data_IF_500637930518
#
_entry.id   IF_500637930518
#
_cell.length_a   1.000
_cell.length_b   1.000
_cell.length_c   1.000
_cell.angle_alpha   90.00
_cell.angle_beta   90.00
_cell.angle_gamma   90.00
#
_symmetry.space_group_name_H-M   'P 1'
#
loop_
_entity.id
_entity.type
_entity.pdbx_description
1 polymer ?
#
# COMPACT_ATOMS: atom_id res chain seq x y z
N UNK A 1 1.27 18.10 3.34
CA UNK A 1 1.20 18.40 5.43
C UNK A 1 2.25 19.15 5.59
N UNK A 2 2.28 19.34 6.43
CA UNK A 2 3.28 19.53 8.22
C UNK A 2 2.76 19.51 9.37
N UNK A 3 3.83 19.18 10.03
CA UNK A 3 3.94 18.65 11.34
C UNK A 3 4.42 20.09 12.49
N UNK A 4 4.13 20.95 13.29
CA UNK A 4 4.26 21.51 13.93
C UNK A 4 4.09 21.72 15.21
N UNK A 5 4.90 22.52 16.42
CA UNK A 5 4.69 21.68 17.86
C UNK A 5 3.23 22.52 18.40
N UNK A 6 2.76 21.88 18.95
CA UNK A 6 1.48 22.40 19.75
C UNK A 6 2.25 23.68 20.71
N UNK A 7 1.15 24.65 20.67
CA UNK A 7 1.85 26.06 21.52
C UNK A 7 0.42 26.74 22.20
N UNK A 8 0.65 27.71 22.47
CA UNK A 8 -0.74 28.36 23.03
C UNK A 8 -1.45 28.16 22.53
N UNK A 9 -1.35 28.85 21.51
CA UNK A 9 -1.84 29.34 19.63
C UNK A 9 -1.45 28.68 18.82
N UNK A 10 -1.79 27.77 17.79
CA UNK A 10 -1.61 27.17 16.56
C UNK A 10 -2.18 27.59 15.74
N UNK A 11 -1.91 28.41 14.69
CA UNK A 11 -2.81 28.68 13.46
C UNK A 11 -2.99 27.99 12.33
N UNK A 12 -3.98 27.91 12.19
CA UNK A 12 -4.36 26.76 11.08
C UNK A 12 -5.01 27.10 10.05
N UNK A 13 -4.31 27.46 8.60
CA UNK A 13 -3.65 28.32 7.55
C UNK A 13 -5.91 28.14 7.13
N UNK A 14 -6.05 28.44 5.70
CA UNK A 14 -7.18 28.00 4.87
C UNK A 14 -7.15 26.83 4.31
N UNK A 15 -8.02 26.35 3.83
CA UNK A 15 -8.40 25.20 3.06
C UNK A 15 -8.06 23.76 4.04
N UNK A 16 -7.53 23.73 5.17
CA UNK A 16 -7.12 22.48 5.83
C UNK A 16 -8.57 21.53 6.03
N UNK A 17 -7.99 20.26 5.27
CA UNK A 17 -8.83 19.27 5.16
C UNK A 17 -8.73 18.52 6.66
N UNK A 18 -7.94 18.35 7.31
CA UNK A 18 -7.53 17.71 8.59
C UNK A 18 -6.73 18.05 9.65
N UNK A 19 -6.77 18.03 10.92
CA UNK A 19 -6.31 19.12 12.12
C UNK A 19 -6.24 17.63 13.29
N UNK A 20 -4.51 16.86 13.06
CA UNK A 20 -4.46 16.16 14.18
C UNK A 20 -3.52 15.97 15.35
N UNK A 21 -3.25 15.85 16.65
CA UNK A 21 -2.56 15.56 17.48
C UNK A 21 -1.65 14.24 16.45
N UNK A 22 0.06 14.89 16.10
CA UNK A 22 0.59 13.43 16.03
C UNK A 22 1.45 13.14 16.76
N UNK A 23 1.30 11.85 16.81
CA UNK A 23 2.79 11.02 17.97
C UNK A 23 3.64 10.40 17.23
N UNK A 24 5.53 10.81 17.49
CA UNK A 24 6.04 9.42 16.91
C UNK A 24 6.17 8.53 17.19
N UNK A 25 5.39 8.01 18.68
CA UNK A 25 5.39 6.57 19.43
C UNK A 25 4.18 5.92 18.96
N UNK A 26 2.81 6.34 17.98
CA UNK A 26 2.25 5.93 17.86
C UNK A 26 2.18 4.86 16.25
N UNK A 27 3.22 3.86 16.37
CA UNK A 27 2.98 2.90 15.24
C UNK A 27 1.98 2.12 14.78
N UNK A 28 0.46 2.53 15.12
CA UNK A 28 -0.58 1.81 14.39
C UNK A 28 -1.08 2.96 13.40
N UNK A 29 -0.94 4.39 13.48
CA UNK A 29 -1.60 5.54 12.94
C UNK A 29 -1.42 5.08 11.10
N UNK A 30 -2.59 4.74 10.69
CA UNK A 30 -2.41 4.74 9.28
C UNK A 30 -3.00 6.25 8.33
N UNK A 31 -3.05 6.56 7.48
CA UNK A 31 -3.87 7.65 6.98
C UNK A 31 -3.96 6.87 5.54
N UNK A 32 -4.92 7.06 5.56
CA UNK A 32 -5.82 7.21 3.79
C UNK A 32 -6.02 8.29 3.20
N UNK A 33 -5.83 8.24 2.07
CA UNK A 33 -5.78 9.26 1.23
C UNK A 33 -6.73 9.21 -0.42
N UNK A 34 -7.85 9.70 -0.77
CA UNK A 34 -7.46 9.87 -2.81
C UNK A 34 -7.27 11.31 -3.15
N UNK A 35 -6.37 11.31 -3.93
CA UNK A 35 -5.81 12.86 -4.78
C UNK A 35 -6.26 12.66 -5.81
N UNK A 36 -6.77 13.36 -6.61
CA UNK A 36 -6.40 14.41 -7.88
C UNK A 36 -5.06 14.69 -8.65
N UNK A 37 -5.03 13.75 -9.52
CA UNK A 37 -3.26 14.19 -9.88
C UNK A 37 -3.58 15.70 -11.19
N UNK A 38 -3.23 16.40 -11.08
CA UNK A 38 -2.90 18.29 -11.31
C UNK A 38 -2.64 17.84 -13.46
N UNK A 39 -1.90 17.06 -13.54
CA UNK A 39 -1.73 16.99 -14.82
C UNK A 39 -2.46 15.99 -15.94
N UNK A 40 -2.73 14.87 -15.10
CA UNK A 40 -3.46 13.64 -15.87
C UNK A 40 -4.98 13.85 -15.63
N UNK A 41 -5.11 14.23 -14.65
CA UNK A 41 -6.51 14.18 -13.62
C UNK A 41 -7.10 13.18 -13.50
N UNK A 42 -6.32 11.83 -13.46
CA UNK A 42 -6.66 10.51 -12.82
C UNK A 42 -6.47 10.82 -11.02
N UNK A 43 -7.22 10.00 -10.04
CA UNK A 43 -7.42 9.73 -9.04
C UNK A 43 -6.80 8.33 -8.67
N UNK A 44 -5.72 8.72 -7.24
CA UNK A 44 -4.81 7.70 -6.98
C UNK A 44 -5.56 7.65 -5.74
N UNK A 45 -5.29 6.37 -4.80
CA UNK A 45 -5.68 5.80 -3.41
C UNK A 45 -4.53 5.36 -3.28
N UNK A 46 -4.05 5.97 -1.71
CA UNK A 46 -2.98 5.42 -0.93
C UNK A 46 -3.29 5.46 0.53
N UNK A 47 -3.01 4.25 0.79
CA UNK A 47 -2.72 4.03 2.44
C UNK A 47 -1.36 4.06 2.87
N UNK A 48 -0.86 4.85 3.42
CA UNK A 48 1.08 5.29 4.25
C UNK A 48 0.88 5.77 5.47
N UNK A 49 2.00 4.86 6.40
CA UNK A 49 1.68 4.97 7.77
C UNK A 49 3.03 6.45 7.34
N UNK A 50 3.23 7.04 8.69
CA UNK A 50 3.97 8.18 8.89
C UNK A 50 5.23 7.65 9.73
N UNK A 51 6.38 7.54 9.70
CA UNK A 51 7.56 6.91 10.57
C UNK A 51 8.06 7.57 11.25
N UNK A 52 8.42 8.78 10.16
CA UNK A 52 9.56 9.95 10.75
C UNK A 52 8.70 11.11 10.02
N UNK A 53 8.77 12.58 10.79
CA UNK A 53 8.92 13.86 10.00
C UNK A 53 10.01 14.87 10.53
N UNK A 54 10.17 15.85 9.74
CA UNK A 54 11.48 17.04 10.38
C UNK A 54 9.95 17.91 10.64
N UNK A 55 10.26 18.82 11.49
CA UNK A 55 9.40 19.56 11.84
C UNK A 55 9.63 20.49 11.12
N UNK A 56 8.30 21.28 10.86
CA UNK A 56 8.20 22.62 10.39
C UNK A 56 8.67 22.67 8.37
N UNK A 57 8.92 21.24 8.57
CA UNK A 57 8.56 21.04 6.81
C UNK A 57 7.60 20.59 6.12
N UNK A 58 7.28 20.76 4.94
CA UNK A 58 6.17 20.35 4.26
C UNK A 58 6.41 19.36 3.24
N UNK A 59 5.43 18.34 3.48
CA UNK A 59 5.51 17.20 3.05
C UNK A 59 3.89 17.13 1.25
N UNK A 60 4.53 16.55 0.21
CA UNK A 60 3.69 16.37 -0.50
C UNK A 60 3.11 14.88 -0.42
N UNK A 61 1.67 14.95 -0.39
CA UNK A 61 0.60 13.67 -0.78
C UNK A 61 0.52 13.61 -2.19
N UNK A 62 1.23 14.53 -2.97
CA UNK A 62 0.02 14.07 -4.56
C UNK A 62 0.99 13.89 -5.54
N UNK A 63 2.18 13.29 -5.23
CA UNK A 63 3.09 12.82 -6.43
C UNK A 63 3.54 14.00 -6.79
N UNK A 64 3.60 15.46 -6.34
CA UNK A 64 3.82 16.53 -6.97
C UNK A 64 4.20 17.00 -7.98
N UNK A 65 2.51 16.62 -8.92
CA UNK A 65 2.12 17.39 -10.25
C UNK A 65 1.06 19.05 -9.69
N UNK A 66 1.62 19.79 -10.45
CA UNK A 66 0.77 21.16 -10.31
C UNK A 66 -0.55 20.92 -9.98
N UNK A 67 -1.19 21.73 -9.16
CA UNK A 67 -2.75 21.82 -8.92
C UNK A 67 -3.05 20.33 -8.91
N UNK A 68 -2.41 19.35 -8.01
CA UNK A 68 -3.16 17.87 -7.64
C UNK A 68 -4.08 19.20 -6.50
N UNK A 69 -4.96 17.94 -6.13
CA UNK A 69 -5.68 18.20 -4.82
C UNK A 69 -6.26 16.80 -4.11
N UNK A 70 -6.19 16.87 -3.02
CA UNK A 70 -6.47 15.67 -1.91
C UNK A 70 -8.08 15.62 -2.18
N UNK A 71 -9.29 14.58 -2.37
CA UNK A 71 -10.37 14.94 -2.27
C UNK A 71 -10.59 14.19 -0.74
N UNK A 72 -9.87 13.23 -0.41
CA UNK A 72 -10.30 12.78 0.48
C UNK A 72 -9.18 12.49 1.61
N UNK A 73 -9.19 12.65 3.29
CA UNK A 73 -8.77 12.20 3.98
C UNK A 73 -8.62 11.81 5.58
N UNK A 74 -7.96 10.52 5.64
CA UNK A 74 -8.78 10.04 7.00
C UNK A 74 -7.47 9.43 7.71
N UNK A 75 -7.02 9.46 8.84
CA UNK A 75 -6.39 8.97 10.01
C UNK A 75 -7.27 8.04 10.90
N UNK A 76 -6.22 6.63 10.93
CA UNK A 76 -6.98 5.46 11.36
C UNK A 76 -6.09 5.24 12.07
N UNK A 77 -6.60 5.05 13.65
CA UNK A 77 -5.50 4.98 14.70
C UNK A 77 -5.18 3.17 15.23
N UNK A 78 -5.96 2.70 14.33
CA UNK A 78 -5.89 1.38 14.90
C UNK A 78 -5.48 0.68 13.14
N UNK A 79 -5.11 1.06 12.54
CA UNK A 79 -5.04 1.16 11.25
C UNK A 79 -6.19 0.34 10.74
N UNK A 80 -7.39 0.83 10.84
CA UNK A 80 -8.62 0.35 10.18
C UNK A 80 -9.15 0.21 8.86
N UNK A 81 -9.35 -0.38 7.90
CA UNK A 81 -9.55 -0.68 6.67
C UNK A 81 -11.07 -0.17 6.41
N UNK A 82 -11.00 1.06 6.05
CA UNK A 82 -12.20 1.94 5.34
C UNK A 82 -12.61 1.53 4.28
N UNK A 83 -14.24 1.41 4.39
CA UNK A 83 -14.66 1.80 2.81
C UNK A 83 -15.26 2.84 2.34
N UNK A 84 -14.68 3.42 1.14
CA UNK A 84 -15.75 5.13 0.98
C UNK A 84 -16.10 4.70 -0.38
N UNK A 85 -17.47 4.93 -0.43
CA UNK A 85 -18.61 5.32 -1.73
C UNK A 85 -17.58 6.51 -2.77
N UNK A 86 -17.58 6.00 -3.67
CA UNK A 86 -17.04 7.28 -5.28
C UNK A 86 -17.63 7.64 -5.52
N UNK A 87 -18.58 9.07 -6.02
CA UNK A 87 -19.35 9.57 -6.97
C UNK A 87 -18.92 9.68 -7.74
N UNK A 88 -18.96 10.12 -9.03
CA UNK A 88 -17.97 10.26 -10.52
C UNK A 88 -19.36 11.24 -10.61
N UNK A 89 -18.64 12.68 -11.18
CA UNK A 89 -19.69 13.78 -11.95
C UNK A 89 -20.69 13.12 -12.93
N UNK A 90 -21.81 13.75 -13.21
CA UNK A 90 -22.52 13.38 -13.86
C UNK A 90 -22.86 13.75 -15.24
N UNK A 91 -21.49 14.07 -15.93
CA UNK A 91 -21.11 14.52 -16.80
C UNK A 91 -20.23 13.50 -17.63
N UNK A 92 -19.83 12.67 -16.53
CA UNK A 92 -18.73 11.50 -17.14
C UNK A 92 -19.55 10.65 -18.15
N UNK A 93 -18.69 10.10 -19.11
CA UNK A 93 -19.02 8.61 -19.87
C UNK A 93 -18.94 7.37 -19.50
N UNK A 94 -19.25 7.58 -17.78
CA UNK A 94 -18.63 5.89 -17.29
C UNK A 94 -20.63 5.28 -16.79
N UNK A 95 -20.05 3.97 -16.93
CA UNK A 95 -21.39 3.16 -17.16
C UNK A 95 -21.73 3.40 -15.72
N UNK A 96 -20.89 2.73 -14.82
CA UNK A 96 -21.15 2.88 -13.37
C UNK A 96 -20.59 4.20 -13.15
N UNK A 97 -21.59 5.13 -12.07
CA UNK A 97 -21.30 6.42 -11.63
C UNK A 97 -21.12 6.12 -10.11
N UNK A 98 -21.36 5.42 -9.37
CA UNK A 98 -20.99 5.29 -8.11
C UNK A 98 -20.72 3.89 -7.70
N UNK A 99 -19.39 3.80 -7.03
CA UNK A 99 -19.19 2.09 -6.46
C UNK A 99 -18.08 2.56 -5.09
N UNK A 100 -18.06 1.73 -4.74
CA UNK A 100 -17.04 1.18 -3.46
C UNK A 100 -15.99 1.01 -3.87
N UNK A 101 -14.88 1.99 -2.83
CA UNK A 101 -13.47 1.56 -2.75
C UNK A 101 -13.18 0.79 -1.06
N UNK A 102 -12.32 0.00 -1.15
CA UNK A 102 -11.99 -0.62 -0.07
C UNK A 102 -10.53 -0.52 0.12
N UNK A 103 -9.87 0.44 1.05
CA UNK A 103 -8.83 0.15 1.17
C UNK A 103 -7.86 -0.80 1.89
N UNK A 104 -8.88 -1.66 2.71
CA UNK A 104 -8.47 -2.99 3.39
C UNK A 104 -7.37 -3.67 2.03
N UNK A 105 -7.63 -3.61 0.51
CA UNK A 105 -7.31 -3.83 -0.35
C UNK A 105 -5.70 -3.22 -1.05
N UNK A 106 -5.72 -1.97 -0.30
CA UNK A 106 -4.17 -1.70 -0.07
C UNK A 106 -3.39 -1.70 0.90
N UNK A 107 -1.69 -2.41 0.44
CA UNK A 107 -0.84 -2.00 1.54
C UNK A 107 -0.22 -1.06 2.10
N UNK A 108 -0.33 -1.13 3.28
CA UNK A 108 0.29 0.21 4.19
C UNK A 108 1.89 0.76 3.63
N UNK A 109 1.75 1.42 2.94
CA UNK A 109 3.55 2.13 2.30
C UNK A 109 3.87 3.43 3.01
N UNK A 110 4.79 4.11 2.22
CA UNK A 110 5.42 5.44 2.57
C UNK A 110 4.53 6.38 1.98
N UNK A 111 4.74 7.46 3.04
CA UNK A 111 4.09 8.56 2.20
C UNK A 111 4.01 8.88 0.90
N UNK A 112 5.66 8.87 0.37
CA UNK A 112 5.55 9.09 -1.00
C UNK A 112 5.57 8.61 -1.73
N UNK A 113 4.92 7.20 -1.79
CA UNK A 113 4.16 6.45 -3.02
C UNK A 113 2.71 7.18 -3.76
N UNK A 114 3.37 6.94 -5.23
CA UNK A 114 2.22 7.17 -5.85
C UNK A 114 0.72 6.72 -5.19
N UNK A 115 0.29 5.46 -5.23
CA UNK A 115 -0.85 5.04 -5.08
C UNK A 115 -1.53 4.34 -6.31
N UNK A 116 -2.45 3.85 -6.38
CA UNK A 116 -3.51 2.89 -6.72
C UNK A 116 -4.35 3.46 -7.79
N UNK A 117 -4.46 3.46 -8.75
CA UNK A 117 -5.81 4.41 -9.67
C UNK A 117 -7.21 3.95 -9.34
N UNK A 118 -7.82 4.74 -8.53
CA UNK A 118 -9.33 4.57 -8.48
C UNK A 118 -9.72 4.81 -9.58
N UNK A 119 -9.89 6.00 -10.13
CA UNK A 119 -10.90 6.66 -11.87
C UNK A 119 -9.61 7.09 -12.33
N UNK A 120 -10.18 6.89 -13.58
CA UNK A 120 -9.54 8.11 -14.39
C UNK A 120 -10.77 9.02 -14.80
N UNK A 121 -12.02 8.96 -14.00
CA UNK A 121 -12.69 10.30 -14.55
C UNK A 121 -13.05 10.82 -13.63
N UNK A 122 -13.33 12.28 -13.31
CA UNK A 122 -14.07 13.30 -12.27
C UNK A 122 -14.95 12.58 -11.40
N UNK A 123 -14.24 12.85 -10.32
CA UNK A 123 -14.94 12.45 -8.94
C UNK A 123 -15.38 14.16 -8.57
N UNK A 124 -17.08 13.44 -7.67
CA UNK A 124 -17.34 14.71 -7.35
C UNK A 124 -17.46 14.20 -6.06
N UNK A 125 -17.67 13.51 -5.42
CA UNK A 125 -17.84 13.26 -4.13
C UNK A 125 -17.27 12.19 -3.62
N UNK A 126 -16.61 11.94 -2.18
CA UNK A 126 -16.40 10.62 -1.83
C UNK A 126 -16.68 10.74 -0.25
N UNK A 127 -17.51 9.47 0.20
CA UNK A 127 -18.45 9.67 1.23
C UNK A 127 -17.88 8.29 2.06
N UNK A 128 -17.28 7.85 3.72
CA UNK A 128 -17.41 6.69 4.19
C UNK A 128 -18.36 6.40 4.14
N UNK A 129 -18.41 5.23 3.82
CA UNK A 129 -19.28 4.33 3.84
C UNK A 129 -19.18 3.16 5.28
N UNK A 130 -18.14 2.70 5.13
CA UNK A 130 -17.76 1.85 6.67
C UNK A 130 -16.21 1.83 7.08
N UNK A 131 -16.43 2.22 8.61
CA UNK A 131 -15.00 2.37 9.41
C UNK A 131 -13.76 1.10 9.01
N UNK A 132 -14.65 0.17 8.84
CA UNK A 132 -14.01 -1.04 8.65
C UNK A 132 -13.05 -1.72 9.59
N UNK A 133 -12.53 -2.83 9.95
CA UNK A 133 -12.05 -3.78 10.86
C UNK A 133 -10.84 -3.30 10.63
N UNK A 134 -10.07 -2.99 11.90
CA UNK A 134 -8.63 -2.84 12.51
C UNK A 134 -8.21 -3.85 11.84
N UNK A 135 -6.70 -3.68 11.00
CA UNK A 135 -5.88 -4.28 10.13
C UNK A 135 -4.14 -4.59 11.16
N UNK A 136 -4.52 -4.71 12.24
CA UNK A 136 -3.23 -4.94 13.33
C UNK A 136 -3.13 -6.43 13.43
N UNK A 137 -4.66 -7.14 13.45
CA UNK A 137 -4.46 -8.57 13.91
C UNK A 137 -3.40 -9.43 12.28
N UNK A 138 -3.22 -10.23 12.87
CA UNK A 138 -2.64 -11.22 11.59
C UNK A 138 -4.08 -11.43 10.54
N UNK A 139 -3.47 -11.69 9.47
CA UNK A 139 -3.80 -11.85 8.13
C UNK A 139 -3.43 -12.80 7.42
N UNK A 140 -4.49 -13.77 7.29
CA UNK A 140 -4.24 -14.85 6.25
C UNK A 140 -4.23 -14.72 4.72
N UNK A 141 -3.26 -14.90 4.64
CA UNK A 141 -2.87 -14.39 2.50
C UNK A 141 -2.68 -16.13 1.91
N UNK A 142 -3.28 -16.38 1.14
CA UNK A 142 -3.58 -17.11 0.14
C UNK A 142 -2.99 -16.79 -1.40
N UNK A 143 -1.91 -17.46 -2.08
CA UNK A 143 -1.68 -16.97 -3.62
C UNK A 143 -2.76 -18.17 -4.06
N UNK A 144 -3.33 -17.07 -5.00
CA UNK A 144 -4.31 -18.05 -6.59
C UNK A 144 -2.98 -18.34 -7.48
N UNK A 145 -2.79 -19.41 -7.84
CA UNK A 145 -1.52 -19.85 -8.42
C UNK A 145 -2.22 -19.97 -10.17
N UNK A 146 -3.56 -19.45 -10.28
CA UNK A 146 -3.88 -19.56 -11.68
C UNK A 146 -3.79 -18.23 -12.28
N UNK A 147 -3.87 -17.18 -11.35
CA UNK A 147 -3.93 -15.85 -11.78
C UNK A 147 -2.44 -15.00 -11.19
N UNK A 148 -1.94 -15.70 -10.27
CA UNK A 148 -0.80 -15.23 -9.79
C UNK A 148 -0.92 -13.81 -8.76
N UNK A 149 -2.47 -14.08 -8.07
CA UNK A 149 -2.67 -13.11 -7.32
C UNK A 149 -2.98 -13.47 -5.61
N UNK A 150 -2.92 -12.58 -4.89
CA UNK A 150 -3.15 -12.65 -3.55
C UNK A 150 -4.08 -12.72 -3.40
N UNK A 151 -4.47 -13.65 -1.92
CA UNK A 151 -6.34 -13.18 -1.69
C UNK A 151 -6.49 -13.47 0.03
N UNK A 152 -7.50 -13.18 0.58
CA UNK A 152 -8.10 -13.66 1.47
C UNK A 152 -9.10 -14.55 1.78
N UNK A 153 -9.78 -14.84 0.96
CA UNK A 153 -10.68 -15.97 0.37
C UNK A 153 -10.70 -17.07 0.32
N UNK A 154 -9.35 -17.53 0.63
CA UNK A 154 -8.91 -19.53 0.88
C UNK A 154 -8.80 -20.01 -0.56
N UNK A 155 -8.48 -19.29 -1.26
CA UNK A 155 -8.73 -19.52 -2.99
C UNK A 155 -6.56 -19.61 -3.50
N UNK A 156 -6.27 -20.85 -3.48
CA UNK A 156 -5.29 -21.60 -3.82
C UNK A 156 -3.44 -21.73 -2.74
N UNK A 157 -2.80 -21.45 -2.84
CA UNK A 157 -1.75 -21.85 -1.68
C UNK A 157 -1.74 -20.86 -0.80
N UNK A 158 -1.63 -21.33 0.67
CA UNK A 158 -1.62 -20.46 1.91
C UNK A 158 -0.33 -20.19 1.97
N UNK A 159 -0.13 -18.92 1.93
CA UNK A 159 1.19 -18.55 2.46
C UNK A 159 1.37 -18.69 3.68
N UNK A 160 0.16 -17.81 4.72
CA UNK A 160 0.75 -18.03 6.06
C UNK A 160 0.09 -16.72 6.55
N UNK A 161 -0.35 -16.33 7.74
CA UNK A 161 -1.08 -15.46 8.38
C UNK A 161 0.20 -13.88 8.76
N UNK A 162 0.01 -12.56 8.32
CA UNK A 162 0.69 -11.54 8.19
C UNK A 162 0.28 -10.31 8.77
N UNK A 163 1.16 -10.19 9.56
CA UNK A 163 0.63 -8.85 10.23
C UNK A 163 1.64 -7.59 9.38
N UNK A 164 1.56 -6.11 9.54
CA UNK A 164 1.95 -5.25 8.82
C UNK A 164 3.17 -4.86 8.79
N UNK A 165 3.87 -5.89 9.21
CA UNK A 165 5.53 -5.67 8.80
C UNK A 165 6.06 -6.84 8.04
N UNK A 166 5.32 -7.62 7.70
CA UNK A 166 5.40 -9.26 7.04
C UNK A 166 5.90 -8.97 5.60
N UNK A 167 6.39 -9.45 5.01
CA UNK A 167 6.72 -9.42 3.68
C UNK A 167 6.55 -10.39 2.86
N UNK A 168 6.85 -10.49 1.84
CA UNK A 168 6.62 -11.73 1.10
C UNK A 168 8.11 -11.63 -0.14
N UNK A 169 9.11 -13.10 0.35
CA UNK A 169 10.04 -13.34 -0.39
C UNK A 169 9.82 -14.17 -1.67
N UNK A 170 10.06 -13.33 -3.03
CA UNK A 170 9.92 -13.90 -4.05
C UNK A 170 11.13 -14.31 -4.81
N UNK A 171 11.44 -15.77 -4.74
CA UNK A 171 12.84 -15.73 -6.24
C UNK A 171 12.14 -16.18 -6.95
N UNK A 172 13.43 -15.46 -8.34
CA UNK A 172 13.26 -15.95 -9.44
C UNK A 172 13.82 -16.61 -10.33
N UNK A 173 13.55 -17.58 -11.42
CA UNK A 173 14.50 -18.34 -12.18
C UNK A 173 15.53 -18.19 -12.18
N UNK A 174 16.19 -16.61 -12.90
CA UNK A 174 17.40 -15.92 -13.09
C UNK A 174 18.07 -16.19 -11.73
N UNK A 175 17.58 -16.30 -10.26
CA UNK A 175 18.47 -16.04 -9.41
C UNK A 175 18.18 -14.84 -8.37
N UNK A 176 17.91 -13.72 -9.35
CA UNK A 176 17.22 -12.67 -8.35
C UNK A 176 15.94 -12.90 -7.48
N UNK A 177 16.11 -11.89 -6.21
CA UNK A 177 15.10 -11.77 -5.46
C UNK A 177 14.33 -10.62 -5.21
N UNK A 178 13.39 -10.40 -4.76
CA UNK A 178 12.43 -9.23 -4.15
C UNK A 178 11.78 -9.66 -2.98
N UNK A 179 11.61 -8.50 -2.16
CA UNK A 179 10.56 -8.62 -0.80
C UNK A 179 9.88 -7.44 -1.35
N UNK A 180 8.59 -7.84 -1.18
CA UNK A 180 7.17 -7.34 -1.54
C UNK A 180 6.78 -7.18 -0.45
N UNK A 181 5.45 -6.18 -0.63
CA UNK A 181 4.43 -6.31 0.42
C UNK A 181 3.64 -7.27 0.23
N UNK A 182 2.33 -7.65 0.95
CA UNK A 182 1.33 -8.38 0.97
C UNK A 182 -0.02 -8.10 0.56
N UNK A 183 0.16 -6.64 -0.37
CA UNK A 183 -1.36 -5.78 -0.97
C UNK A 183 -1.68 -6.98 -2.11
N UNK A 184 -3.20 -7.25 -2.41
CA UNK A 184 -3.71 -7.80 -2.80
C UNK A 184 -3.88 -7.63 -4.19
N UNK A 185 -3.12 -6.13 -4.19
CA UNK A 185 -3.07 -5.57 -5.55
C UNK A 185 -2.04 -6.23 -6.33
N UNK A 186 -1.19 -6.70 -5.47
CA UNK A 186 0.31 -7.15 -6.21
C UNK A 186 0.07 -8.68 -7.11
N UNK A 187 0.81 -8.70 -8.27
CA UNK A 187 0.56 -9.85 -9.57
C UNK A 187 2.51 -10.12 -9.63
N UNK A 188 2.23 -11.55 -9.34
CA UNK A 188 2.71 -12.28 -9.68
C UNK A 188 3.12 -12.82 -11.07
N UNK A 189 3.94 -13.36 -11.76
CA UNK A 189 4.41 -13.70 -12.79
C UNK A 189 5.05 -14.69 -12.83
N UNK A 190 4.37 -16.10 -12.42
CA UNK A 190 4.47 -17.72 -11.44
C UNK A 190 5.22 -18.32 -12.20
N UNK A 191 5.60 -17.96 -13.77
CA UNK A 191 6.28 -18.62 -14.84
C UNK A 191 7.75 -18.29 -14.50
N UNK A 192 8.32 -17.37 -14.09
CA UNK A 192 9.54 -16.96 -13.67
C UNK A 192 9.79 -16.45 -12.17
N UNK A 193 8.94 -17.54 -11.20
CA UNK A 193 8.96 -17.38 -10.18
C UNK A 193 9.64 -19.34 -9.25
N UNK A 194 10.78 -19.27 -8.48
CA UNK A 194 10.97 -20.14 -8.26
C UNK A 194 10.58 -20.47 -6.74
N UNK A 195 10.61 -19.90 -6.18
CA UNK A 195 10.34 -20.02 -4.91
C UNK A 195 9.34 -18.36 -4.38
N UNK A 196 7.70 -18.59 -3.84
CA UNK A 196 7.05 -17.24 -3.25
C UNK A 196 6.57 -17.91 -1.78
N UNK A 197 7.15 -17.19 -0.66
CA UNK A 197 6.59 -17.06 0.20
C UNK A 197 6.79 -16.35 1.68
N UNK A 198 6.13 -16.18 2.68
CA UNK A 198 6.53 -15.45 3.81
C UNK A 198 7.71 -15.45 4.08
N UNK A 199 8.23 -14.03 3.66
CA UNK A 199 9.72 -13.75 4.21
C UNK A 199 10.08 -14.29 5.85
N UNK A 200 10.97 -14.77 6.30
CA UNK A 200 11.47 -15.01 7.72
C UNK A 200 12.67 -14.95 7.57
N UNK A 201 13.38 -14.12 8.48
CA UNK A 201 14.87 -13.57 8.36
C UNK A 201 15.69 -14.70 8.37
N UNK A 202 15.44 -15.83 9.59
CA UNK A 202 16.15 -16.70 9.81
C UNK A 202 15.77 -18.25 9.19
N UNK A 203 15.54 -17.72 7.94
CA UNK A 203 15.34 -19.29 6.92
C UNK A 203 16.66 -19.03 6.21
N UNK A 204 17.14 -20.77 6.43
CA UNK A 204 18.22 -21.02 5.65
C UNK A 204 17.72 -21.41 4.30
N UNK A 205 18.11 -20.60 3.68
CA UNK A 205 18.31 -20.89 1.80
C UNK A 205 19.16 -22.04 1.45
N UNK A 206 18.82 -22.96 1.25
CA UNK A 206 19.69 -23.88 0.17
C UNK A 206 19.72 -23.96 -1.50
N UNK A 207 20.32 -23.60 -2.31
CA UNK A 207 20.76 -23.39 -3.78
C UNK A 207 21.75 -24.07 -4.37
N UNK A 208 21.16 -24.96 -5.40
CA UNK A 208 22.11 -25.47 -6.60
C UNK A 208 21.94 -24.65 -7.43
N UNK A 209 22.97 -24.08 -7.98
CA UNK A 209 22.59 -23.54 -9.74
C UNK A 209 24.00 -24.02 -10.59
N UNK A 210 23.81 -23.53 -11.46
CA UNK A 210 24.65 -24.27 -13.03
C UNK A 210 25.89 -22.46 -13.34
N UNK A 211 26.82 -22.36 -13.15
CA UNK A 211 27.61 -21.60 -13.62
C UNK A 211 28.12 -22.21 -14.76
N UNK A 212 27.69 -21.43 -16.02
CA UNK A 212 27.75 -21.09 -17.58
C UNK A 212 29.33 -20.77 -17.78
N UNK A 213 30.19 -19.82 -17.12
CA UNK A 213 31.39 -20.08 -17.38
C UNK A 213 32.87 -20.90 -16.96
N UNK A 214 32.11 -21.68 -15.74
CA UNK A 214 32.76 -22.55 -15.08
C UNK A 214 32.68 -23.94 -15.57
N UNK A 215 31.37 -23.81 -16.27
CA UNK A 215 30.57 -25.27 -16.38
C UNK A 215 30.23 -26.34 -15.72
N UNK A 216 30.36 -25.77 -14.59
CA UNK A 216 29.82 -26.86 -13.04
C UNK A 216 28.78 -26.70 -12.37
N UNK A 217 28.36 -27.44 -11.54
CA UNK A 217 27.27 -27.20 -10.63
C UNK A 217 27.60 -26.92 -8.63
N UNK A 218 27.30 -26.19 -8.73
CA UNK A 218 27.42 -25.63 -7.62
C UNK A 218 26.26 -25.52 -6.13
N UNK A 219 26.63 -25.54 -5.15
CA UNK A 219 25.71 -25.78 -4.12
C UNK A 219 25.84 -24.57 -3.20
N UNK A 220 24.98 -23.95 -2.80
CA UNK A 220 25.29 -22.40 -1.97
C UNK A 220 24.10 -22.74 -0.68
N UNK A 221 24.57 -22.41 0.40
CA UNK A 221 23.52 -22.04 1.76
C UNK A 221 23.84 -20.70 2.53
N UNK A 222 22.45 -20.19 2.02
CA UNK A 222 22.60 -19.10 2.84
C UNK A 222 21.22 -18.33 3.12
N UNK A 223 21.36 -16.95 4.08
CA UNK A 223 20.18 -15.99 4.47
C UNK A 223 19.88 -15.16 3.46
N UNK A 224 18.77 -14.69 3.58
CA UNK A 224 18.48 -13.07 2.67
C UNK A 224 18.63 -12.14 3.64
N UNK A 225 19.50 -10.75 4.02
CA UNK A 225 19.74 -9.94 5.14
C UNK A 225 18.56 -8.56 4.06
#
# INVERSE_FOLDING_TARGET
FMVTPIGDKTFVGKDIIHVAIWKKSDKHMVYNAIYKDGDTGISYAKRFSVKSLIRDRDYDLTWGAEKSIVLYFTANPNSEAEIVTVHLHSSVKARIKEFDFDFGQLGIKSKSVKGNIVSKYRIRKISQKEIGESTLGDRDIWLDENIGRLNTDKQGRYLGSFNTEDTILTIYEDGSYELTDFSLTNRYRLSEIKLIEKFNQDHILTALHYDGGAKNYYVKRFIIE
#
